data_IF_830090058212
#
_entry.id   IF_830090058212
#
_cell.length_a   1.000
_cell.length_b   1.000
_cell.length_c   1.000
_cell.angle_alpha   90.00
_cell.angle_beta   90.00
_cell.angle_gamma   90.00
#
_symmetry.space_group_name_H-M   'P 1'
#
loop_
_entity.id
_entity.type
_entity.pdbx_description
1 polymer ?
#
# COMPACT_ATOMS: atom_id res chain seq x y z
N UNK A 1 -11.91 -9.64 2.49
CA UNK A 1 -12.14 -9.84 0.60
C UNK A 1 -10.72 -10.03 0.27
N UNK A 2 -9.78 -8.49 0.71
CA UNK A 2 -8.49 -8.15 0.08
C UNK A 2 -7.54 -9.17 0.21
N UNK A 3 -7.21 -9.39 1.55
CA UNK A 3 -6.35 -10.75 2.10
C UNK A 3 -6.69 -12.15 1.27
N UNK A 4 -7.70 -12.40 1.48
CA UNK A 4 -8.31 -13.78 0.77
C UNK A 4 -8.39 -13.36 -0.87
N UNK A 5 -8.55 -12.53 -1.52
CA UNK A 5 -7.79 -12.56 -2.81
C UNK A 5 -6.53 -12.74 -3.21
N UNK A 6 -5.56 -12.29 -1.96
CA UNK A 6 -4.19 -12.31 -2.01
C UNK A 6 -3.94 -14.19 -1.71
N UNK A 7 -4.07 -14.04 -0.77
CA UNK A 7 -3.78 -15.53 -0.17
C UNK A 7 -4.37 -16.85 -1.21
N UNK A 8 -5.01 -17.11 -1.18
CA UNK A 8 -6.50 -18.37 -1.45
C UNK A 8 -6.45 -18.11 -3.02
N UNK A 9 -6.45 -16.99 -3.75
CA UNK A 9 -6.53 -17.04 -5.19
C UNK A 9 -5.67 -16.41 -6.54
N UNK A 10 -4.45 -15.88 -5.60
CA UNK A 10 -3.69 -15.01 -6.30
C UNK A 10 -3.91 -14.45 -7.31
N UNK A 11 -5.02 -14.14 -7.00
CA UNK A 11 -5.92 -12.55 -7.72
C UNK A 11 -5.41 -11.49 -7.24
N UNK A 12 -4.01 -10.76 -7.52
CA UNK A 12 -3.23 -9.74 -7.24
C UNK A 12 -3.88 -8.55 -7.70
N UNK A 13 -4.23 -8.64 -9.19
CA UNK A 13 -4.75 -7.12 -9.33
C UNK A 13 -6.40 -6.46 -8.70
N UNK A 14 -6.45 -7.78 -8.51
CA UNK A 14 -7.94 -7.43 -7.49
C UNK A 14 -7.77 -7.09 -5.81
N UNK A 15 -6.37 -7.94 -5.14
CA UNK A 15 -6.29 -7.58 -4.08
C UNK A 15 -5.36 -5.96 -3.84
N UNK A 16 -4.76 -5.78 -5.02
CA UNK A 16 -4.37 -4.55 -5.09
C UNK A 16 -5.39 -3.12 -5.21
N UNK A 17 -6.46 -3.75 -5.91
CA UNK A 17 -7.92 -2.79 -6.22
C UNK A 17 -8.53 -2.25 -4.57
N UNK A 18 -8.82 -3.30 -4.22
CA UNK A 18 -9.73 -3.41 -2.45
C UNK A 18 -8.55 -2.94 -1.90
N UNK A 19 -7.15 -2.95 -2.06
CA UNK A 19 -6.52 -2.83 -0.70
C UNK A 19 -5.77 -1.35 -1.00
N UNK A 20 -5.88 -0.63 -2.24
CA UNK A 20 -5.59 0.53 -2.73
C UNK A 20 -7.02 1.29 -2.48
N UNK A 21 -8.22 0.96 -2.72
CA UNK A 21 -9.63 1.78 -2.30
C UNK A 21 -9.17 1.75 0.02
N UNK A 22 -9.07 0.73 0.20
CA UNK A 22 -9.05 0.54 1.73
C UNK A 22 -8.17 1.73 2.01
N UNK A 23 -6.87 1.58 1.89
CA UNK A 23 -6.00 2.30 2.07
C UNK A 23 -6.27 4.00 2.20
N UNK A 24 -7.03 4.44 0.82
CA UNK A 24 -7.24 5.50 0.91
C UNK A 24 -8.77 6.23 1.77
N UNK A 25 -9.73 5.43 2.03
CA UNK A 25 -10.30 5.35 3.57
C UNK A 25 -10.50 5.35 4.35
N UNK A 26 -9.19 4.36 4.71
CA UNK A 26 -8.49 4.47 6.21
C UNK A 26 -7.56 5.88 6.53
N UNK A 27 -7.13 5.91 5.73
CA UNK A 27 -5.85 7.21 5.65
C UNK A 27 -6.71 8.82 5.57
N UNK A 28 -8.10 8.41 4.91
CA UNK A 28 -8.63 9.65 5.17
C UNK A 28 -9.60 9.96 6.66
N UNK A 29 -9.90 8.47 7.15
CA UNK A 29 -10.67 8.32 8.34
C UNK A 29 -9.30 8.90 9.57
N UNK A 30 -7.97 8.21 9.32
CA UNK A 30 -6.96 8.86 9.95
C UNK A 30 -6.73 10.32 10.14
N UNK A 31 -6.72 11.22 9.45
CA UNK A 31 -6.40 12.24 8.89
C UNK A 31 -7.90 12.97 9.60
N UNK A 32 -9.02 12.68 9.20
CA UNK A 32 -9.97 13.22 10.10
C UNK A 32 -10.21 13.13 11.66
N UNK A 33 -9.14 12.07 12.20
CA UNK A 33 -9.17 11.68 13.32
C UNK A 33 -7.80 12.80 13.86
N UNK A 34 -6.96 13.58 13.47
CA UNK A 34 -5.78 14.15 14.08
C UNK A 34 -4.90 13.12 13.85
N UNK A 35 -4.94 12.22 13.26
CA UNK A 35 -3.93 10.58 13.58
C UNK A 35 -3.14 11.13 11.78
N UNK A 36 -1.53 10.47 11.70
CA UNK A 36 -1.05 10.54 10.51
C UNK A 36 -1.62 9.50 9.57
N UNK A 37 -1.84 9.09 8.50
CA UNK A 37 -1.82 8.55 7.53
C UNK A 37 -0.52 7.47 7.40
N UNK A 38 -0.36 6.18 7.15
CA UNK A 38 0.44 5.45 7.17
C UNK A 38 1.52 6.33 5.99
N UNK A 39 1.33 6.07 4.55
CA UNK A 39 1.71 6.57 3.70
C UNK A 39 2.48 8.56 3.95
N UNK A 40 1.76 8.85 4.74
CA UNK A 40 2.26 10.00 5.19
C UNK A 40 3.76 10.10 5.77
N UNK A 41 3.41 8.98 6.76
CA UNK A 41 4.69 8.36 7.90
C UNK A 41 5.79 8.14 7.19
N UNK A 42 5.48 7.37 6.07
CA UNK A 42 6.46 6.45 5.15
C UNK A 42 7.08 7.90 4.60
N UNK A 43 6.63 8.59 4.29
CA UNK A 43 7.16 10.09 3.53
C UNK A 43 7.91 10.33 3.93
N UNK A 44 7.53 10.78 5.47
CA UNK A 44 8.86 11.58 6.76
C UNK A 44 9.51 10.68 6.77
N UNK A 45 9.67 9.69 7.11
CA UNK A 45 10.72 8.78 7.45
C UNK A 45 11.61 8.66 6.21
N UNK A 46 11.14 7.90 4.72
CA UNK A 46 12.00 8.27 3.41
C UNK A 46 12.82 9.68 3.62
N UNK A 47 12.25 10.73 3.43
CA UNK A 47 12.43 12.06 3.48
C UNK A 47 13.61 12.51 4.26
N UNK A 48 13.35 11.94 5.57
CA UNK A 48 14.72 12.22 6.27
C UNK A 48 15.99 11.82 6.40
N UNK A 49 15.88 10.06 5.71
CA UNK A 49 16.85 9.72 5.10
C UNK A 49 17.37 10.45 4.03
N UNK A 50 16.62 10.61 2.66
CA UNK A 50 16.83 11.06 1.58
C UNK A 50 17.78 12.31 1.74
N UNK A 51 17.27 13.55 2.58
CA UNK A 51 17.40 14.83 2.79
C UNK A 51 19.17 14.72 3.47
N UNK A 52 19.15 13.56 4.39
CA UNK A 52 20.42 13.43 4.91
C UNK A 52 21.42 13.13 3.69
N UNK A 53 21.20 12.07 2.77
CA UNK A 53 21.81 11.86 1.95
C UNK A 53 22.12 12.26 0.60
N UNK A 54 21.46 13.28 0.06
CA UNK A 54 21.25 14.35 -0.69
C UNK A 54 20.87 16.03 -0.75
N UNK A 55 20.88 16.17 0.56
CA UNK A 55 21.17 17.70 1.09
C UNK A 55 19.87 18.38 0.58
N UNK A 56 18.94 17.44 0.03
CA UNK A 56 17.36 18.58 -0.31
C UNK A 56 15.97 17.34 -0.20
N UNK A 57 15.31 18.16 0.35
CA UNK A 57 13.66 17.12 1.12
C UNK A 57 13.05 16.44 -0.45
N UNK A 58 12.70 15.63 -0.18
CA UNK A 58 11.78 14.47 -1.78
C UNK A 58 10.51 15.27 -1.74
N UNK A 59 10.29 15.01 -2.88
CA UNK A 59 8.83 15.87 -3.86
C UNK A 59 7.81 14.38 -2.96
N UNK A 60 6.62 14.95 -1.97
CA UNK A 60 5.81 14.26 -1.99
C UNK A 60 5.13 13.67 -2.74
N UNK A 61 4.63 14.21 -3.89
CA UNK A 61 3.77 14.51 -5.12
C UNK A 61 4.53 13.47 -5.87
N UNK A 62 5.66 13.18 -5.64
CA UNK A 62 6.55 12.07 -6.67
C UNK A 62 6.39 10.65 -5.81
N UNK A 63 6.83 10.81 -4.64
CA UNK A 63 6.72 9.93 -3.81
C UNK A 63 5.57 9.50 -3.55
N UNK A 64 4.69 10.09 -3.18
CA UNK A 64 2.87 9.49 -3.52
C UNK A 64 2.85 9.01 -4.77
N UNK A 65 3.03 9.16 -6.00
CA UNK A 65 2.82 9.09 -7.05
C UNK A 65 3.52 7.63 -7.03
N UNK A 66 4.63 7.58 -7.29
CA UNK A 66 5.42 6.35 -6.95
C UNK A 66 5.11 4.84 -6.31
N UNK A 67 4.33 5.56 -4.84
CA UNK A 67 3.94 4.47 -4.06
C UNK A 67 2.38 3.95 -4.49
N UNK A 68 1.68 4.59 -5.64
CA UNK A 68 0.46 4.39 -5.52
C UNK A 68 0.08 4.22 -7.58
N UNK A 69 1.17 3.88 -7.86
CA UNK A 69 1.60 3.67 -9.76
C UNK A 69 0.90 2.51 -10.21
N UNK A 70 1.22 1.59 -9.23
CA UNK A 70 0.79 0.11 -9.81
C UNK A 70 -0.95 -0.02 -9.82
N UNK A 71 -1.40 0.59 -8.28
CA UNK A 71 -2.76 0.69 -7.86
C UNK A 71 -3.26 1.94 -8.61
N UNK A 72 -3.11 2.75 -9.38
CA UNK A 72 -3.69 3.81 -9.92
C UNK A 72 -3.81 3.11 -11.66
N UNK A 73 -2.99 2.41 -12.07
CA UNK A 73 -2.33 1.81 -13.73
C UNK A 73 -3.71 1.06 -14.10
N UNK A 74 -4.04 -0.27 -11.95
CA UNK A 74 -5.49 -1.40 -12.65
C UNK A 74 -6.26 -0.52 -12.46
N UNK A 75 -6.66 0.95 -11.60
CA UNK A 75 -7.62 1.47 -11.49
C UNK A 75 -8.45 2.38 -12.66
N UNK A 76 -7.55 2.56 -13.51
CA UNK A 76 -7.35 3.50 -15.07
C UNK A 76 -7.36 2.76 -15.85
N UNK A 77 -7.63 1.34 -16.17
CA UNK A 77 -7.46 0.28 -17.29
C UNK A 77 -8.26 0.58 -18.17
N UNK A 78 -8.00 1.26 -18.66
CA UNK A 78 -8.68 1.70 -20.57
C UNK A 78 -8.35 1.41 -21.34
N UNK A 79 -9.15 0.74 -22.37
CA UNK A 79 -8.63 0.00 -24.09
C UNK A 79 -7.37 0.80 -24.57
N UNK A 80 -8.15 2.75 -24.24
CA UNK A 80 -7.45 3.69 -24.76
C UNK A 80 -6.20 4.05 -24.09
N UNK A 81 -6.22 4.24 -23.20
CA UNK A 81 -4.80 4.68 -22.40
C UNK A 81 -4.41 3.15 -21.38
N UNK A 82 -4.06 2.10 -22.21
CA UNK A 82 -3.53 0.99 -21.32
C UNK A 82 -2.18 1.61 -21.11
N UNK A 83 -1.72 2.04 -19.88
CA UNK A 83 -0.04 2.44 -19.54
C UNK A 83 0.54 1.08 -19.72
N UNK A 84 1.72 1.46 -20.52
CA UNK A 84 2.80 0.32 -20.25
C UNK A 84 3.78 0.36 -19.11
N UNK A 85 3.42 -0.86 -18.44
CA UNK A 85 4.46 -0.47 -17.51
C UNK A 85 4.48 -2.41 -16.56
N UNK A 86 6.41 -2.65 -16.61
CA UNK A 86 6.29 -4.01 -15.47
C UNK A 86 6.09 -3.45 -14.06
N UNK A 87 5.63 -4.54 -13.33
CA UNK A 87 5.53 -4.30 -12.00
C UNK A 87 5.36 -6.01 -11.55
N UNK A 88 5.98 -6.33 -10.73
CA UNK A 88 5.69 -7.49 -9.76
C UNK A 88 4.33 -7.27 -8.74
N UNK A 89 3.28 -7.59 -9.66
CA UNK A 89 1.95 -7.69 -9.39
C UNK A 89 1.68 -8.42 -7.38
N UNK A 90 2.60 -9.34 -7.23
CA UNK A 90 2.58 -10.13 -5.53
C UNK A 90 3.14 -8.87 -4.77
N UNK A 91 4.46 -8.63 -5.37
CA UNK A 91 5.07 -7.95 -4.01
C UNK A 91 4.28 -6.05 -4.30
N UNK A 92 3.45 -5.69 -5.28
CA UNK A 92 2.67 -4.68 -5.20
C UNK A 92 1.23 -5.00 -4.04
N UNK A 93 0.59 -6.22 -4.43
CA UNK A 93 -0.55 -6.27 -3.54
C UNK A 93 -0.06 -6.07 -2.52
N UNK A 94 1.04 -6.94 -1.64
CA UNK A 94 1.61 -7.54 -0.81
C UNK A 94 1.92 -5.90 0.25
N UNK A 95 2.36 -4.82 -0.06
CA UNK A 95 2.66 -3.56 0.45
C UNK A 95 1.82 -3.09 0.34
N UNK A 96 0.76 -2.76 -0.94
CA UNK A 96 -0.88 -2.05 -0.84
C UNK A 96 -1.35 -2.75 0.93
N UNK A 97 -1.68 -4.26 1.02
CA UNK A 97 -2.11 -4.79 2.01
C UNK A 97 -1.17 -4.44 2.97
N UNK A 98 -0.11 -4.30 3.42
CA UNK A 98 0.57 -4.18 4.59
C UNK A 98 -0.36 -2.30 5.07
N UNK A 99 -0.22 -1.52 4.07
CA UNK A 99 -0.08 -0.13 4.13
C UNK A 99 -1.87 0.34 5.21
N UNK A 100 -2.96 -0.86 4.37
CA UNK A 100 -4.31 -0.71 4.73
C UNK A 100 -4.22 -1.38 5.73
N UNK A 101 -4.04 -1.99 6.10
CA UNK A 101 -3.70 -2.86 7.32
C UNK A 101 -3.09 -2.17 8.39
N UNK A 102 -1.98 -1.68 8.46
CA UNK A 102 -1.46 -0.79 9.81
C UNK A 102 -2.68 0.51 9.64
N UNK A 103 -3.31 1.23 8.69
CA UNK A 103 -4.09 2.52 8.93
C UNK A 103 -5.35 1.81 9.90
N UNK A 104 -5.57 0.42 9.61
CA UNK A 104 -6.89 -0.26 10.22
C UNK A 104 -6.62 -0.45 11.72
N UNK A 105 -5.15 -1.16 11.60
CA UNK A 105 -4.55 -0.85 13.26
C UNK A 105 -4.38 0.19 14.02
N UNK A 106 -3.89 1.72 13.23
CA UNK A 106 -3.93 2.39 13.66
C UNK A 106 -5.11 3.27 14.14
N UNK A 107 -6.73 2.98 13.80
CA UNK A 107 -7.56 3.35 13.88
C UNK A 107 -8.41 2.30 14.69
N UNK A 108 -7.49 1.39 15.37
CA UNK A 108 -8.24 0.23 16.57
C UNK A 108 -9.13 -0.69 15.65
N UNK A 109 -8.84 -0.85 13.94
CA UNK A 109 -9.90 -2.19 14.13
C UNK A 109 -9.10 -3.40 13.54
N UNK A 110 -10.05 -4.31 14.26
CA UNK A 110 -9.27 -5.82 13.81
C UNK A 110 -9.76 -6.09 12.02
N UNK A 111 -8.80 -6.62 11.41
CA UNK A 111 -8.43 -6.76 10.31
C UNK A 111 -8.77 -8.12 10.14
N UNK A 112 -10.33 -8.94 9.49
CA UNK A 112 -10.18 -10.57 9.41
C UNK A 112 -9.22 -11.12 8.40
N UNK A 113 -8.71 -12.40 8.65
CA UNK A 113 -7.33 -12.69 8.07
C UNK A 113 -6.40 -12.03 7.88
N UNK A 114 -5.86 -11.40 9.10
CA UNK A 114 -5.00 -10.74 8.99
C UNK A 114 -3.68 -11.53 9.51
N UNK A 115 -3.71 -12.33 10.50
CA UNK A 115 -3.00 -13.29 10.90
C UNK A 115 -2.27 -14.14 10.03
N UNK A 116 -3.12 -14.62 9.18
CA UNK A 116 -2.65 -15.37 7.81
C UNK A 116 -1.65 -14.83 6.93
N UNK A 117 -2.08 -13.78 6.61
CA UNK A 117 -1.39 -12.66 5.82
C UNK A 117 -0.08 -12.78 6.58
N UNK A 118 -0.42 -11.93 7.84
CA UNK A 118 1.35 -11.77 8.13
C UNK A 118 1.84 -12.93 8.21
N UNK A 119 1.57 -14.36 9.00
CA UNK A 119 2.41 -15.34 9.24
C UNK A 119 2.81 -15.30 7.67
N UNK A 120 2.20 -15.43 6.23
CA UNK A 120 2.43 -15.27 5.01
C UNK A 120 3.38 -14.41 4.65
N UNK A 121 3.07 -12.80 4.96
CA UNK A 121 4.23 -12.30 5.07
C UNK A 121 6.04 -12.41 5.96
N UNK A 122 5.69 -13.28 6.87
CA UNK A 122 7.07 -13.56 7.85
C UNK A 122 8.04 -14.55 6.94
N UNK A 123 7.19 -15.43 6.58
CA UNK A 123 7.40 -16.90 5.67
C UNK A 123 8.20 -16.58 4.32
N UNK A 124 7.81 -15.10 3.27
CA UNK A 124 7.70 -15.01 2.17
C UNK A 124 8.65 -14.23 1.66
N UNK A 125 8.74 -12.76 2.95
CA UNK A 125 9.20 -11.75 2.83
C UNK A 125 10.44 -10.97 3.71
N UNK A 126 10.02 -11.58 4.85
CA UNK A 126 11.25 -11.80 6.23
C UNK A 126 11.88 -13.16 6.09
N UNK A 127 11.66 -14.22 5.86
CA UNK A 127 12.46 -15.46 5.97
C UNK A 127 12.62 -15.59 6.96
N UNK A 128 11.44 -15.69 8.03
CA UNK A 128 11.74 -16.47 9.37
C UNK A 128 10.74 -17.58 9.51
#
# INVERSE_FOLDING_TARGET
MALVAFLERQRFASAITLASAAELVLGQALRRAGKQAVLDWQFEATDLVHTQLHGRSLNYKTFHDTENRVGRALRHFDKTDAPDFDADLEEAACWMLVRACENAHRLGLTVQGFDAFNDWFYEHVVGV
#
